data_IF_074368247954
#
_entry.id   IF_074368247954
#
_cell.length_a   1.000
_cell.length_b   1.000
_cell.length_c   1.000
_cell.angle_alpha   90.00
_cell.angle_beta   90.00
_cell.angle_gamma   90.00
#
_symmetry.space_group_name_H-M   'P 1'
#
loop_
_entity.id
_entity.type
_entity.pdbx_description
1 polymer ?
#
# COMPACT_ATOMS: atom_id res chain seq x y z
N UNK A 1 5.53 -13.46 17.83
CA UNK A 1 6.52 -13.01 16.97
C UNK A 1 8.26 -12.97 17.51
N UNK A 2 8.86 -13.36 16.74
CA UNK A 2 10.41 -13.67 17.67
C UNK A 2 11.14 -11.59 17.28
N UNK A 3 11.92 -12.04 18.68
CA UNK A 3 12.74 -11.30 18.94
C UNK A 3 13.67 -10.65 17.61
N UNK A 4 13.61 -9.22 17.20
CA UNK A 4 14.17 -9.09 15.81
C UNK A 4 15.81 -9.05 16.31
N UNK A 5 16.52 -9.05 17.28
CA UNK A 5 17.47 -8.85 18.12
C UNK A 5 18.17 -10.00 18.67
N UNK A 6 17.79 -11.17 19.43
CA UNK A 6 17.99 -12.25 19.65
C UNK A 6 17.38 -13.04 18.89
N UNK A 7 16.39 -13.63 18.89
CA UNK A 7 15.19 -14.52 17.77
C UNK A 7 14.74 -15.35 19.13
N UNK A 8 14.34 -14.76 20.39
CA UNK A 8 13.70 -15.19 21.69
C UNK A 8 12.24 -15.52 21.01
N UNK A 9 11.57 -16.56 21.19
CA UNK A 9 10.23 -16.85 20.37
C UNK A 9 9.18 -16.30 21.15
N UNK A 10 8.99 -15.98 22.50
CA UNK A 10 7.97 -15.28 23.43
C UNK A 10 8.21 -13.52 23.36
N UNK A 11 8.06 -12.88 22.72
CA UNK A 11 7.52 -11.60 22.96
C UNK A 11 6.67 -10.94 23.35
N UNK A 12 6.38 -9.57 23.91
CA UNK A 12 4.92 -9.35 23.86
C UNK A 12 4.89 -7.84 23.67
N UNK A 13 3.29 -7.64 23.53
CA UNK A 13 3.70 -6.62 23.48
C UNK A 13 2.80 -5.68 24.48
N UNK A 14 3.38 -4.16 24.92
CA UNK A 14 3.20 -3.46 25.92
C UNK A 14 2.17 -2.06 25.85
N UNK A 15 1.80 -2.35 24.39
CA UNK A 15 1.53 -0.47 24.22
C UNK A 15 0.89 -1.15 22.76
N UNK A 16 0.14 -0.44 21.91
CA UNK A 16 -0.74 -0.54 21.27
C UNK A 16 -1.38 0.57 20.84
N UNK A 17 -1.55 1.64 19.70
CA UNK A 17 -2.33 2.70 19.30
C UNK A 17 -2.70 2.43 17.75
N UNK A 18 -3.64 3.29 18.02
CA UNK A 18 -4.13 3.66 16.39
C UNK A 18 -3.47 4.47 15.77
N UNK A 19 -3.17 4.70 14.42
CA UNK A 19 -2.18 5.33 14.03
C UNK A 19 -3.06 6.77 13.79
N UNK A 20 -3.23 8.04 13.49
CA UNK A 20 -3.76 9.29 13.22
C UNK A 20 -5.31 9.16 12.46
N UNK A 21 -5.35 8.58 10.84
CA UNK A 21 -5.83 8.51 10.04
C UNK A 21 -6.44 6.75 10.32
N UNK A 22 -6.45 6.34 11.53
CA UNK A 22 -7.19 4.68 11.92
C UNK A 22 -7.31 3.65 10.54
N UNK A 23 -6.11 3.58 10.00
CA UNK A 23 -5.49 3.05 9.05
C UNK A 23 -4.83 1.55 9.22
N UNK A 24 -3.81 2.23 10.27
CA UNK A 24 -3.32 1.25 10.84
C UNK A 24 -2.85 1.13 12.72
N UNK A 25 -2.32 0.21 12.96
CA UNK A 25 -1.95 -0.37 14.33
C UNK A 25 -0.31 0.08 14.74
N UNK A 26 -0.17 0.61 15.67
CA UNK A 26 1.05 0.54 16.25
C UNK A 26 0.96 -0.19 17.28
N UNK A 27 2.43 -1.18 17.22
CA UNK A 27 2.75 -1.63 18.37
C UNK A 27 3.81 -1.43 19.20
N UNK A 28 4.02 -1.68 19.91
CA UNK A 28 5.08 -1.63 20.92
C UNK A 28 5.28 -3.08 21.68
N UNK A 29 6.56 -3.84 20.85
CA UNK A 29 6.35 -5.07 21.92
C UNK A 29 7.94 -5.12 22.38
N UNK A 30 7.78 -5.79 23.18
CA UNK A 30 9.36 -5.88 23.97
C UNK A 30 9.73 -7.11 24.46
N UNK A 31 10.99 -7.91 24.12
CA UNK A 31 11.60 -9.26 24.13
C UNK A 31 11.65 -8.93 25.90
N UNK A 32 11.43 -10.18 26.65
CA UNK A 32 11.55 -10.52 28.01
C UNK A 32 13.05 -11.48 27.78
N UNK A 33 14.13 -12.05 27.33
CA UNK A 33 15.26 -12.68 26.95
C UNK A 33 16.51 -11.68 27.18
N UNK A 34 16.37 -10.34 26.04
CA UNK A 34 17.39 -9.15 25.87
C UNK A 34 16.85 -8.05 26.35
N UNK A 35 15.09 -7.67 26.55
CA UNK A 35 15.13 -6.18 27.49
C UNK A 35 14.49 -5.50 26.07
N UNK A 36 15.17 -5.76 24.80
CA UNK A 36 15.19 -4.87 23.40
C UNK A 36 13.65 -4.97 23.75
N UNK A 37 13.28 -3.31 23.09
CA UNK A 37 12.16 -2.78 22.76
C UNK A 37 11.89 -2.11 21.29
N UNK A 38 10.56 -2.49 20.61
CA UNK A 38 10.96 -1.85 19.16
C UNK A 38 9.24 -1.99 18.82
N UNK A 39 8.93 -1.21 17.73
CA UNK A 39 7.36 -1.12 17.59
C UNK A 39 7.19 -1.98 15.93
N UNK A 40 5.56 -2.17 15.36
CA UNK A 40 5.20 -2.89 14.80
C UNK A 40 4.49 -2.33 14.04
N UNK A 41 3.94 -2.41 13.16
CA UNK A 41 2.64 -1.06 12.53
C UNK A 41 1.60 -3.30 12.05
N UNK A 42 0.62 -2.99 12.12
CA UNK A 42 -0.68 -3.89 11.28
C UNK A 42 -1.41 -2.96 10.38
N UNK A 43 -1.34 -3.36 9.20
CA UNK A 43 -2.33 -2.67 8.41
C UNK A 43 -3.40 -3.95 7.86
N UNK A 44 -3.93 -3.96 7.09
CA UNK A 44 -4.90 -4.24 6.34
C UNK A 44 -3.90 -5.12 5.23
N UNK A 45 -4.27 -6.38 5.40
CA UNK A 45 -3.23 -7.00 4.25
C UNK A 45 -5.23 -7.62 3.45
N UNK A 46 -4.37 -6.45 2.20
CA UNK A 46 -5.75 -6.55 1.18
C UNK A 46 -5.04 -7.54 -0.20
N UNK A 47 -5.82 -8.55 -0.35
CA UNK A 47 -5.53 -9.20 -1.42
C UNK A 47 -6.00 -8.52 -3.08
N UNK A 48 -5.27 -7.27 -3.05
CA UNK A 48 -5.27 -7.00 -4.06
C UNK A 48 -4.96 -7.88 -5.89
N UNK A 49 -5.86 -7.61 -6.94
CA UNK A 49 -5.29 -8.50 -7.86
C UNK A 49 -3.89 -8.51 -8.54
N UNK A 50 -2.99 -9.19 -8.89
CA UNK A 50 -2.03 -9.29 -9.31
C UNK A 50 -2.44 -8.81 -10.74
N UNK A 51 -1.46 -8.01 -11.30
CA UNK A 51 -1.23 -7.47 -12.83
C UNK A 51 -0.56 -8.61 -13.49
N UNK A 52 -1.14 -8.78 -14.88
CA UNK A 52 -0.69 -9.30 -16.20
C UNK A 52 -0.09 -8.17 -16.57
N UNK A 53 0.97 -7.93 -17.39
CA UNK A 53 2.09 -7.51 -17.93
C UNK A 53 1.77 -7.39 -19.89
N UNK A 54 2.20 -7.12 -20.33
CA UNK A 54 2.28 -6.98 -21.62
C UNK A 54 2.85 -8.51 -22.46
N UNK A 55 3.86 -8.81 -21.84
CA UNK A 55 4.56 -10.40 -21.88
C UNK A 55 3.98 -11.40 -21.25
N UNK A 56 2.56 -11.41 -21.03
CA UNK A 56 2.05 -12.02 -19.65
C UNK A 56 3.18 -12.66 -18.69
N UNK A 57 3.55 -12.07 -18.11
CA UNK A 57 4.40 -11.91 -17.15
C UNK A 57 3.35 -11.62 -15.92
N UNK A 58 3.32 -11.77 -14.82
CA UNK A 58 2.70 -11.36 -13.52
C UNK A 58 3.97 -10.89 -12.48
N UNK A 59 3.00 -9.77 -12.05
CA UNK A 59 3.60 -8.92 -10.55
C UNK A 59 2.63 -8.58 -9.90
N UNK A 60 2.89 -8.37 -8.58
CA UNK A 60 2.17 -7.94 -7.72
C UNK A 60 1.66 -6.27 -8.01
N UNK A 61 0.63 -5.83 -7.84
CA UNK A 61 -0.39 -4.31 -7.59
C UNK A 61 1.21 -3.59 -6.31
N UNK A 62 1.63 -2.72 -7.26
CA UNK A 62 2.65 -1.77 -6.29
C UNK A 62 1.64 -0.26 -6.91
N UNK A 63 1.20 0.33 -5.40
CA UNK A 63 1.05 1.65 -5.51
C UNK A 63 1.89 2.98 -5.74
N UNK A 64 3.02 1.98 -5.77
CA UNK A 64 4.53 3.31 -5.85
C UNK A 64 4.82 3.51 -7.37
N UNK A 65 4.09 2.36 -8.40
CA UNK A 65 4.45 2.64 -9.62
C UNK A 65 3.58 3.33 -10.59
N UNK A 66 1.93 3.78 -10.07
CA UNK A 66 1.15 4.22 -10.11
C UNK A 66 1.35 5.31 -9.53
N UNK A 67 1.61 5.83 -8.72
CA UNK A 67 1.90 7.58 -7.94
C UNK A 67 3.38 7.54 -8.94
N UNK A 68 3.96 6.78 -9.31
CA UNK A 68 5.13 7.27 -10.71
C UNK A 68 4.56 7.63 -11.74
N UNK A 69 3.38 7.48 -12.24
CA UNK A 69 2.85 6.98 -13.41
C UNK A 69 2.20 8.83 -13.14
N UNK A 70 1.38 8.76 -12.73
CA UNK A 70 0.87 10.00 -12.17
C UNK A 70 1.48 11.59 -11.97
N UNK A 71 3.09 11.08 -11.79
CA UNK A 71 3.95 11.76 -11.42
C UNK A 71 4.49 12.72 -12.64
N UNK A 72 5.08 11.70 -13.21
CA UNK A 72 5.07 11.74 -14.28
C UNK A 72 4.15 12.41 -15.70
N UNK A 73 3.15 12.11 -15.44
CA UNK A 73 2.11 12.55 -16.45
C UNK A 73 2.06 14.54 -16.17
N UNK A 74 1.78 14.12 -14.78
CA UNK A 74 1.61 15.95 -14.47
C UNK A 74 3.34 16.47 -14.46
N UNK A 75 3.99 16.27 -14.65
CA UNK A 75 5.51 16.71 -13.95
C UNK A 75 5.78 18.15 -14.30
N UNK A 76 4.58 18.77 -15.42
CA UNK A 76 4.72 20.30 -16.15
C UNK A 76 3.63 20.76 -15.69
N UNK A 77 2.46 19.98 -14.41
CA UNK A 77 1.46 20.96 -14.20
C UNK A 77 1.57 21.44 -12.49
N UNK A 78 0.92 22.19 -12.45
CA UNK A 78 0.60 22.67 -10.84
C UNK A 78 -0.12 22.01 -10.48
N UNK A 79 0.01 20.90 -9.91
CA UNK A 79 -1.25 19.56 -8.97
C UNK A 79 -0.83 19.56 -7.59
N UNK A 80 -1.96 19.60 -7.27
CA UNK A 80 -2.13 19.37 -5.64
C UNK A 80 -1.53 18.03 -5.76
N UNK A 81 -0.68 17.31 -4.34
CA UNK A 81 -0.12 16.18 -4.74
C UNK A 81 -1.57 15.42 -3.98
N UNK A 82 -2.85 16.17 -2.76
CA UNK A 82 -3.51 15.53 -2.52
C UNK A 82 -4.75 14.72 -3.42
N UNK A 83 -4.77 15.42 -4.55
CA UNK A 83 -5.34 15.07 -6.04
C UNK A 83 -5.03 13.80 -6.33
N UNK A 84 -3.67 13.77 -6.39
CA UNK A 84 -2.97 12.41 -6.43
C UNK A 84 -3.10 11.03 -5.51
N UNK A 85 -3.07 11.52 -4.56
CA UNK A 85 -3.80 10.48 -3.63
C UNK A 85 -4.78 10.93 -3.66
N UNK A 86 -6.02 11.31 -3.68
CA UNK A 86 -7.15 10.90 -4.02
C UNK A 86 -7.65 9.77 -5.28
N UNK A 87 -6.80 10.24 -6.47
CA UNK A 87 -6.59 9.30 -7.54
C UNK A 87 -6.36 7.99 -7.11
N UNK A 88 -5.43 7.77 -6.46
CA UNK A 88 -4.88 6.36 -6.24
C UNK A 88 -5.56 5.54 -5.32
N UNK A 89 -6.26 6.74 -4.57
CA UNK A 89 -7.24 5.72 -3.25
C UNK A 89 -8.39 5.37 -4.39
N UNK A 90 -9.00 5.95 -4.91
CA UNK A 90 -10.19 5.44 -6.04
C UNK A 90 -10.08 4.61 -7.04
N UNK A 91 -8.59 4.26 -7.30
CA UNK A 91 -7.81 3.17 -7.92
C UNK A 91 -7.82 2.03 -7.25
N UNK A 92 -7.11 2.28 -5.91
CA UNK A 92 -7.31 0.95 -5.15
C UNK A 92 -8.67 0.43 -4.81
N UNK A 93 -9.73 1.17 -4.52
CA UNK A 93 -11.01 1.27 -4.12
C UNK A 93 -11.62 0.48 -5.82
N UNK A 94 -11.78 0.74 -6.60
CA UNK A 94 -11.73 -0.51 -7.38
C UNK A 94 -10.90 -1.79 -7.40
N UNK A 95 -9.77 -1.37 -7.13
CA UNK A 95 -9.70 -2.62 -7.43
C UNK A 95 -9.51 -3.78 -6.46
N UNK A 96 -10.55 -3.16 -5.24
CA UNK A 96 -10.68 -4.16 -3.84
C UNK A 96 -11.94 -4.59 -4.30
N UNK A 97 -12.77 -3.91 -5.55
CA UNK A 97 -13.83 -4.45 -5.68
C UNK A 97 -13.93 -5.59 -7.38
N UNK A 98 -13.11 -5.76 -7.84
CA UNK A 98 -12.60 -6.75 -8.61
C UNK A 98 -12.93 -7.82 -8.15
N UNK A 99 -13.46 -8.69 -8.73
CA UNK A 99 -14.12 -9.98 -8.60
C UNK A 99 -12.88 -11.01 -8.90
N UNK A 100 -11.93 -11.05 -9.53
CA UNK A 100 -10.62 -12.06 -10.26
C UNK A 100 -9.84 -11.15 -9.25
N UNK A 101 -8.47 -12.75 -9.65
CA UNK A 101 -7.31 -12.36 -8.56
C UNK A 101 -6.83 -11.51 -9.39
N UNK A 102 -6.91 -11.78 -10.90
CA UNK A 102 -6.07 -11.21 -11.80
C UNK A 102 -6.52 -9.78 -12.75
N UNK A 103 -5.39 -9.06 -12.92
CA UNK A 103 -6.14 -7.69 -13.72
C UNK A 103 -4.92 -7.66 -14.43
N UNK A 104 -5.49 -7.21 -15.84
CA UNK A 104 -4.59 -6.81 -17.24
C UNK A 104 -3.78 -5.49 -17.14
N UNK A 105 -2.75 -5.29 -16.81
CA UNK A 105 -1.98 -4.05 -17.42
C UNK A 105 -2.91 -2.56 -18.08
N UNK A 106 -3.53 -2.82 -19.02
CA UNK A 106 -3.92 -1.87 -20.11
C UNK A 106 -5.42 -1.43 -19.22
N UNK A 107 -5.79 -2.60 -18.27
CA UNK A 107 -7.36 -1.79 -17.91
C UNK A 107 -6.68 -0.71 -16.57
N UNK A 108 -5.41 -0.84 -15.52
CA UNK A 108 -5.38 -0.31 -14.57
C UNK A 108 -4.77 0.89 -15.32
N UNK A 109 -4.09 1.10 -16.50
CA UNK A 109 -3.86 2.34 -17.51
C UNK A 109 -5.21 3.26 -17.89
N UNK A 110 -5.85 2.35 -18.15
CA UNK A 110 -7.52 3.16 -18.43
C UNK A 110 -7.96 3.75 -17.08
N UNK A 111 -7.61 3.05 -15.67
CA UNK A 111 -8.22 3.44 -14.75
C UNK A 111 -6.97 4.92 -14.17
N UNK A 112 -6.15 4.80 -14.67
CA UNK A 112 -4.76 5.91 -14.60
C UNK A 112 -5.42 7.10 -15.15
N UNK A 113 -5.83 6.73 -16.77
CA UNK A 113 -6.07 7.85 -17.83
C UNK A 113 -7.52 8.61 -17.31
N UNK A 114 -9.02 8.00 -16.76
CA UNK A 114 -9.96 8.65 -16.25
C UNK A 114 -9.43 9.34 -15.17
N UNK A 115 -8.66 8.94 -14.29
CA UNK A 115 -8.07 9.90 -13.05
C UNK A 115 -7.25 11.25 -13.51
N UNK A 116 -6.64 10.72 -14.50
CA UNK A 116 -5.86 12.06 -14.78
C UNK A 116 -6.86 13.07 -15.63
N UNK A 117 -7.68 12.90 -16.14
CA UNK A 117 -8.87 13.36 -16.90
C UNK A 117 -9.64 14.44 -15.85
N UNK A 118 -9.93 13.74 -14.66
CA UNK A 118 -10.78 14.72 -13.70
C UNK A 118 -10.11 15.51 -12.91
N UNK A 119 -7.84 15.16 -12.79
CA UNK A 119 -7.74 16.17 -12.05
C UNK A 119 -7.39 16.84 -13.00
N UNK A 120 -7.13 17.03 -14.24
CA UNK A 120 -7.19 18.14 -15.33
C UNK A 120 -8.24 18.59 -15.82
#
# INVERSE_FOLDING_TARGET
MHCPFCNFSDTKVIDSRLTADNSQVKRRRECPSCGNRWSTMESADLNLPRVIKKDNSREDFSEKKIERGFLRALNKRSVNDNSIDVAIQNIINKLKAHTEKEIVSSQIGLMVMQELREID
#
